data_IF_564115599556
#
_entry.id   IF_564115599556
#
_cell.length_a   1.000
_cell.length_b   1.000
_cell.length_c   1.000
_cell.angle_alpha   90.00
_cell.angle_beta   90.00
_cell.angle_gamma   90.00
#
_symmetry.space_group_name_H-M   'P 1'
#
loop_
_entity.id
_entity.type
_entity.pdbx_description
1 polymer ?
#
# COMPACT_ATOMS: atom_id res chain seq x y z
N UNK A 1 34.20 -48.44 29.54
CA UNK A 1 33.47 -48.09 28.38
C UNK A 1 32.63 -47.65 28.34
N UNK A 2 31.16 -47.96 28.76
CA UNK A 2 30.04 -47.25 29.33
C UNK A 2 29.88 -46.39 29.48
N UNK A 3 30.72 -45.58 30.58
CA UNK A 3 30.77 -44.15 30.53
C UNK A 3 31.18 -43.49 29.39
N UNK A 4 32.31 -43.53 28.42
CA UNK A 4 32.45 -42.96 27.34
C UNK A 4 32.01 -42.72 26.23
N UNK A 5 30.91 -43.54 25.89
CA UNK A 5 29.90 -44.48 24.97
C UNK A 5 28.60 -43.42 25.63
N UNK A 6 28.54 -43.54 26.70
CA UNK A 6 27.22 -42.16 27.27
C UNK A 6 27.30 -40.79 27.12
N UNK A 7 28.47 -40.70 27.09
CA UNK A 7 29.37 -39.43 27.03
C UNK A 7 29.69 -38.73 25.74
N UNK A 8 29.50 -39.59 24.53
CA UNK A 8 29.45 -39.19 22.80
C UNK A 8 28.09 -38.94 22.55
N UNK A 9 27.02 -40.13 23.57
CA UNK A 9 25.47 -40.09 22.78
C UNK A 9 24.85 -38.98 23.16
N UNK A 10 25.65 -38.10 24.50
CA UNK A 10 24.40 -37.09 25.12
C UNK A 10 25.39 -36.20 24.04
N UNK A 11 26.52 -36.05 24.28
CA UNK A 11 27.21 -34.45 23.44
C UNK A 11 26.86 -34.86 21.79
N UNK A 12 27.10 -35.60 21.10
CA UNK A 12 25.96 -35.87 19.84
C UNK A 12 24.79 -35.02 20.30
N UNK A 13 23.75 -35.98 20.84
CA UNK A 13 22.59 -35.25 20.77
C UNK A 13 22.18 -34.12 21.18
N UNK A 14 22.66 -33.16 22.03
CA UNK A 14 23.01 -31.94 22.55
C UNK A 14 23.71 -30.86 21.46
N UNK A 15 24.22 -31.48 20.76
CA UNK A 15 25.41 -30.61 19.60
C UNK A 15 23.80 -30.60 18.67
N UNK A 16 23.19 -31.74 18.54
CA UNK A 16 22.21 -32.01 17.16
C UNK A 16 20.69 -31.07 17.72
N UNK A 17 20.53 -30.87 18.99
CA UNK A 17 19.59 -29.74 19.16
C UNK A 17 19.79 -28.57 19.42
N UNK A 18 20.90 -27.97 19.86
CA UNK A 18 21.60 -27.31 19.94
C UNK A 18 21.91 -26.25 18.08
N UNK A 19 22.37 -27.58 16.98
CA UNK A 19 22.79 -26.80 15.80
C UNK A 19 21.31 -26.63 15.22
N UNK A 20 20.08 -27.27 15.56
CA UNK A 20 18.96 -27.62 14.98
C UNK A 20 18.08 -25.83 15.46
N UNK A 21 18.37 -25.85 16.82
CA UNK A 21 18.14 -25.01 17.46
C UNK A 21 18.31 -23.07 16.88
N UNK A 22 19.55 -22.92 17.00
CA UNK A 22 20.29 -22.30 16.31
C UNK A 22 20.05 -21.89 14.49
N UNK A 23 20.07 -23.00 14.02
CA UNK A 23 19.69 -23.06 12.69
C UNK A 23 18.13 -22.35 12.22
N UNK A 24 16.68 -22.48 12.79
CA UNK A 24 15.82 -22.41 13.18
C UNK A 24 15.75 -20.91 13.84
N UNK A 25 16.31 -20.54 14.30
CA UNK A 25 16.45 -19.02 14.63
C UNK A 25 17.19 -18.12 13.92
N UNK A 26 18.49 -18.40 13.03
CA UNK A 26 18.89 -17.57 12.07
C UNK A 26 17.85 -18.01 10.75
N UNK A 27 16.96 -18.76 10.58
CA UNK A 27 16.38 -19.27 9.60
C UNK A 27 14.58 -17.86 10.09
N UNK A 28 14.51 -17.91 11.14
CA UNK A 28 13.47 -16.88 11.51
C UNK A 28 13.90 -15.73 11.43
N UNK A 29 14.98 -15.18 12.28
CA UNK A 29 15.69 -13.81 11.86
C UNK A 29 16.21 -13.76 9.99
N UNK A 30 16.46 -14.59 9.43
CA UNK A 30 16.21 -14.01 7.87
C UNK A 30 14.83 -13.41 6.72
N UNK A 31 14.18 -14.51 7.38
CA UNK A 31 12.57 -14.40 7.24
C UNK A 31 11.94 -13.10 7.45
N UNK A 32 12.03 -12.50 8.49
CA UNK A 32 11.82 -11.44 9.41
C UNK A 32 12.53 -10.27 8.47
N UNK A 33 13.24 -10.39 8.03
CA UNK A 33 14.44 -9.10 7.28
C UNK A 33 13.42 -9.31 6.22
N UNK A 34 13.56 -10.32 5.31
CA UNK A 34 12.82 -10.40 4.04
C UNK A 34 11.80 -9.81 4.16
N UNK A 35 10.47 -10.02 4.99
CA UNK A 35 9.38 -9.66 4.79
C UNK A 35 9.10 -8.48 5.36
N UNK A 36 10.19 -7.65 6.24
CA UNK A 36 10.35 -6.29 6.84
C UNK A 36 10.71 -5.78 5.60
N UNK A 37 11.40 -5.88 4.36
CA UNK A 37 11.88 -6.10 2.91
C UNK A 37 10.73 -5.81 1.97
N UNK A 38 10.43 -6.44 2.07
CA UNK A 38 8.41 -6.59 1.41
C UNK A 38 7.60 -5.86 1.60
N UNK A 39 7.66 -5.32 2.92
CA UNK A 39 6.80 -4.62 3.44
C UNK A 39 7.05 -3.17 3.05
N UNK A 40 7.93 -2.44 2.94
CA UNK A 40 8.75 -1.56 2.91
C UNK A 40 8.93 -1.08 1.47
N UNK A 41 8.70 -1.92 0.83
CA UNK A 41 8.38 -2.11 -0.64
C UNK A 41 6.86 -2.05 -1.39
N UNK A 42 6.53 -2.44 -0.64
CA UNK A 42 4.84 -2.51 -0.55
C UNK A 42 4.32 -1.04 -0.29
N UNK A 43 4.90 -0.53 1.05
CA UNK A 43 4.56 1.11 1.73
C UNK A 43 4.81 2.10 1.04
N UNK A 44 6.17 1.47 0.24
CA UNK A 44 6.56 2.99 -0.60
C UNK A 44 5.72 2.91 -1.81
N UNK A 45 5.39 1.89 -2.31
CA UNK A 45 4.48 1.18 -3.48
C UNK A 45 3.42 2.42 -3.86
N UNK A 46 2.71 2.29 -2.42
CA UNK A 46 1.39 2.81 -1.97
C UNK A 46 1.56 4.25 -2.00
N UNK A 47 2.81 4.42 -1.35
CA UNK A 47 2.89 6.28 -1.18
C UNK A 47 3.03 7.15 -2.28
N UNK A 48 3.60 5.85 -3.71
CA UNK A 48 4.14 6.38 -4.68
C UNK A 48 2.72 6.93 -5.44
N UNK A 49 2.02 5.70 -5.16
CA UNK A 49 0.79 5.51 -6.49
C UNK A 49 -0.14 6.70 -5.53
N UNK A 50 -0.27 6.93 -4.35
CA UNK A 50 -0.96 8.10 -3.43
C UNK A 50 -0.85 9.30 -3.76
N UNK A 51 0.33 9.62 -4.44
CA UNK A 51 1.31 10.74 -4.80
C UNK A 51 0.68 10.66 -6.40
N UNK A 52 0.36 9.60 -7.00
CA UNK A 52 0.10 9.84 -8.59
C UNK A 52 -1.37 10.11 -8.26
N UNK A 53 -2.08 9.71 -7.51
CA UNK A 53 -3.50 10.32 -7.36
C UNK A 53 -3.55 11.74 -7.02
N UNK A 54 -2.82 12.08 -5.69
CA UNK A 54 -3.34 13.60 -5.79
C UNK A 54 -2.46 14.78 -6.75
N UNK A 55 -1.51 14.29 -7.99
CA UNK A 55 -1.23 14.89 -9.01
C UNK A 55 -2.42 14.75 -9.93
N UNK A 56 -3.01 13.55 -9.97
CA UNK A 56 -4.34 13.62 -11.26
C UNK A 56 -4.70 14.51 -10.98
N UNK A 57 -5.42 14.22 -9.17
CA UNK A 57 -6.65 15.37 -8.74
C UNK A 57 -6.25 16.93 -9.06
N UNK A 58 -4.97 17.36 -8.71
CA UNK A 58 -4.50 18.53 -8.61
C UNK A 58 -4.59 18.84 -10.74
N UNK A 59 -4.21 18.16 -11.63
CA UNK A 59 -4.40 18.40 -13.06
C UNK A 59 -5.70 17.86 -12.95
N UNK A 60 -6.76 17.43 -12.77
CA UNK A 60 -7.98 17.69 -12.91
C UNK A 60 -8.94 19.06 -12.64
N UNK A 61 -8.44 19.58 -11.22
CA UNK A 61 -8.92 20.82 -10.57
C UNK A 61 -8.32 22.10 -11.51
N UNK A 62 -6.71 21.78 -11.90
CA UNK A 62 -6.63 22.46 -12.85
C UNK A 62 -6.69 23.01 -14.15
N UNK A 63 -7.36 21.98 -14.81
CA UNK A 63 -8.28 21.54 -16.44
C UNK A 63 -9.69 22.05 -15.77
N UNK A 64 -10.17 21.55 -15.36
CA UNK A 64 -11.73 22.56 -14.47
C UNK A 64 -11.66 24.06 -14.35
N UNK A 65 -10.54 24.56 -13.44
CA UNK A 65 -10.32 25.82 -13.14
C UNK A 65 -10.34 26.92 -13.96
N UNK A 66 -9.03 26.56 -14.88
CA UNK A 66 -8.76 26.61 -16.43
C UNK A 66 -9.88 26.87 -18.05
N UNK A 67 -10.73 26.42 -17.77
CA UNK A 67 -11.61 25.86 -17.86
C UNK A 67 -11.36 24.79 -19.46
N UNK A 68 -10.32 24.43 -18.94
CA UNK A 68 -9.50 22.62 -20.11
C UNK A 68 -7.89 23.52 -20.83
N UNK A 69 -7.79 24.90 -20.43
CA UNK A 69 -6.54 25.18 -21.38
C UNK A 69 -5.29 25.00 -20.44
N UNK A 70 -5.45 24.28 -19.26
CA UNK A 70 -4.27 23.48 -18.84
C UNK A 70 -4.93 22.60 -17.74
N UNK A 71 -4.17 21.42 -17.59
CA UNK A 71 -4.19 20.31 -17.17
C UNK A 71 -4.90 19.11 -18.00
N UNK A 72 -5.50 18.48 -17.28
CA UNK A 72 -6.45 16.91 -17.83
C UNK A 72 -7.11 16.50 -17.10
N UNK A 73 -8.36 16.63 -17.65
CA UNK A 73 -9.81 15.91 -17.03
C UNK A 73 -9.78 14.01 -16.53
N UNK A 74 -10.07 13.62 -15.46
CA UNK A 74 -9.69 12.47 -15.43
C UNK A 74 -10.60 11.56 -15.93
N UNK A 75 -10.09 10.89 -16.62
CA UNK A 75 -10.72 9.74 -16.79
C UNK A 75 -10.93 8.19 -16.93
N UNK A 76 -9.90 7.84 -16.31
CA UNK A 76 -9.64 6.60 -15.63
C UNK A 76 -8.14 6.88 -14.55
N UNK A 77 -8.34 6.28 -13.14
CA UNK A 77 -7.47 6.23 -12.17
C UNK A 77 -6.06 6.23 -12.61
N UNK A 78 -5.33 6.59 -11.90
CA UNK A 78 -4.10 6.05 -12.17
C UNK A 78 -3.77 5.01 -12.46
N UNK A 79 -2.46 4.13 -12.86
CA UNK A 79 -2.16 2.62 -13.31
C UNK A 79 -1.87 2.16 -11.77
N UNK A 80 -2.62 1.30 -11.33
CA UNK A 80 -1.58 0.67 -9.80
C UNK A 80 -0.38 -0.27 -9.63
N UNK A 81 0.64 0.15 -9.34
CA UNK A 81 1.81 -0.79 -9.99
C UNK A 81 1.32 -1.86 -9.04
N UNK A 82 2.04 -2.77 -9.80
CA UNK A 82 1.84 -4.61 -8.87
C UNK A 82 2.81 -4.14 -7.74
N UNK A 83 1.83 -5.29 -6.85
CA UNK A 83 2.44 -5.70 -5.40
C UNK A 83 2.72 -6.95 -5.33
N UNK A 84 3.84 -7.39 -5.22
CA UNK A 84 3.80 -8.70 -4.55
C UNK A 84 3.52 -8.96 -3.05
N UNK A 85 2.73 -9.68 -2.52
CA UNK A 85 2.54 -10.32 -1.40
C UNK A 85 2.96 -11.14 -0.65
N UNK A 86 4.40 -10.92 0.18
CA UNK A 86 5.42 -12.07 0.29
C UNK A 86 4.72 -13.19 1.08
N UNK A 87 4.64 -14.22 1.61
CA UNK A 87 4.30 -15.56 2.74
C UNK A 87 4.12 -14.74 4.14
N UNK A 88 5.44 -13.84 4.34
CA UNK A 88 6.23 -13.25 5.24
C UNK A 88 4.61 -12.65 6.11
N UNK A 89 3.69 -12.31 5.59
CA UNK A 89 2.67 -11.27 5.81
C UNK A 89 1.66 -12.19 6.17
N UNK A 90 1.69 -13.25 6.48
CA UNK A 90 0.64 -14.37 7.04
C UNK A 90 0.22 -14.34 8.19
N UNK A 91 1.54 -13.85 9.28
CA UNK A 91 1.71 -14.09 11.03
C UNK A 91 0.99 -13.32 11.28
N UNK A 92 0.07 -14.24 12.38
CA UNK A 92 -1.48 -13.33 13.15
C UNK A 92 -1.64 -11.75 13.05
N UNK A 93 -0.82 -11.20 13.51
CA UNK A 93 -0.85 -9.97 13.58
C UNK A 93 -0.85 -9.11 11.80
N UNK A 94 -0.35 -9.14 11.11
CA UNK A 94 0.03 -9.21 9.73
C UNK A 94 -0.89 -9.73 8.89
N UNK A 95 -1.76 -10.65 9.12
CA UNK A 95 -2.77 -11.09 8.10
C UNK A 95 -3.66 -10.40 8.05
N UNK A 96 -4.44 -9.38 8.88
CA UNK A 96 -5.15 -8.14 8.87
C UNK A 96 -4.51 -6.83 7.51
N UNK A 97 -3.75 -6.82 7.94
CA UNK A 97 -3.03 -5.84 6.65
C UNK A 97 -2.68 -6.41 5.16
N UNK A 98 -2.02 -7.88 5.39
CA UNK A 98 -1.98 -9.04 4.15
C UNK A 98 -3.50 -8.69 3.26
N UNK A 99 -4.29 -9.24 3.97
CA UNK A 99 -5.81 -9.31 3.52
C UNK A 99 -6.60 -7.84 2.53
N UNK A 100 -5.93 -6.89 3.48
CA UNK A 100 -6.27 -5.16 3.01
C UNK A 100 -5.34 -5.36 1.98
N UNK A 101 -4.26 -5.36 1.70
CA UNK A 101 -3.11 -5.33 0.40
C UNK A 101 -3.80 -6.32 -0.47
N UNK A 102 -4.23 -7.51 -0.43
CA UNK A 102 -4.63 -8.10 -1.70
C UNK A 102 -5.89 -7.79 -2.22
N UNK A 103 -6.75 -6.95 -0.96
CA UNK A 103 -7.68 -6.84 -1.92
C UNK A 103 -8.05 -5.03 -2.53
N UNK A 104 -6.95 -4.51 -1.94
CA UNK A 104 -6.57 -3.42 -2.77
C UNK A 104 -6.87 -3.04 -4.26
N UNK A 105 -5.74 -3.58 -5.16
CA UNK A 105 -6.08 -4.14 -6.34
C UNK A 105 -7.65 -4.12 -6.88
N UNK A 106 -8.39 -5.04 -6.18
CA UNK A 106 -9.68 -4.95 -7.13
C UNK A 106 -10.34 -3.85 -6.33
N UNK A 107 -10.51 -2.86 -5.15
CA UNK A 107 -11.20 -1.58 -5.07
C UNK A 107 -10.48 -0.69 -6.18
N UNK A 108 -9.22 -0.79 -6.41
CA UNK A 108 -8.67 0.20 -7.26
C UNK A 108 -9.47 -0.02 -8.84
N UNK A 109 -9.43 -1.14 -9.37
CA UNK A 109 -9.89 -1.71 -10.69
C UNK A 109 -11.39 -0.94 -10.27
N UNK A 110 -12.35 -1.30 -9.09
CA UNK A 110 -13.82 -0.81 -9.13
C UNK A 110 -14.24 0.45 -9.30
N UNK A 111 -13.19 1.50 -8.77
CA UNK A 111 -13.37 2.36 -8.84
C UNK A 111 -12.82 3.11 -9.91
N UNK A 112 -11.74 2.52 -10.94
CA UNK A 112 -11.29 2.99 -12.12
C UNK A 112 -13.02 2.54 -13.17
N UNK A 113 -13.17 1.61 -12.91
CA UNK A 113 -14.58 0.88 -13.88
C UNK A 113 -15.78 1.72 -13.61
N UNK A 114 -16.08 2.48 -12.48
CA UNK A 114 -16.59 3.21 -12.13
C UNK A 114 -16.49 4.46 -12.40
N UNK A 115 -15.22 4.91 -12.71
CA UNK A 115 -14.94 6.54 -13.44
C UNK A 115 -15.17 6.10 -14.93
N UNK A 116 -14.92 5.16 -15.45
CA UNK A 116 -14.84 4.85 -16.75
C UNK A 116 -16.07 4.51 -17.45
N UNK A 117 -17.32 4.26 -16.73
CA UNK A 117 -18.77 3.54 -16.98
C UNK A 117 -19.11 5.04 -16.92
N UNK A 118 -18.65 5.74 -15.56
CA UNK A 118 -19.65 7.02 -15.99
C UNK A 118 -19.52 8.23 -17.14
N UNK A 119 -18.08 7.67 -17.48
CA UNK A 119 -18.10 8.65 -18.87
C UNK A 119 -18.44 8.16 -20.34
N UNK A 120 -18.80 7.00 -20.65
CA UNK A 120 -19.16 6.40 -21.52
C UNK A 120 -20.85 6.51 -21.09
N UNK A 121 -21.86 6.73 -20.39
CA UNK A 121 -23.31 6.49 -19.84
C UNK A 121 -23.70 7.70 -19.49
N UNK A 122 -23.20 9.11 -19.11
CA UNK A 122 -23.98 10.22 -19.08
C UNK A 122 -23.68 11.46 -19.85
N UNK A 123 -24.27 12.32 -20.27
CA UNK A 123 -24.52 13.04 -21.04
C UNK A 123 -23.87 14.67 -19.88
N UNK A 124 -23.70 14.51 -18.70
CA UNK A 124 -23.40 15.48 -18.06
C UNK A 124 -22.33 15.17 -17.48
N UNK A 125 -21.24 16.11 -18.04
CA UNK A 125 -20.11 16.52 -17.94
C UNK A 125 -19.02 16.63 -16.38
N UNK A 126 -20.07 17.68 -15.88
CA UNK A 126 -19.97 17.85 -14.30
C UNK A 126 -20.23 16.51 -13.59
N UNK A 127 -21.00 16.02 -13.81
CA UNK A 127 -21.16 14.48 -12.79
C UNK A 127 -20.07 13.68 -13.13
N UNK A 128 -19.67 13.69 -14.17
CA UNK A 128 -18.36 12.80 -14.19
C UNK A 128 -17.49 13.10 -14.04
N UNK A 129 -17.15 14.21 -14.55
CA UNK A 129 -15.94 15.02 -14.00
C UNK A 129 -15.56 14.70 -12.35
N UNK A 130 -16.52 15.00 -10.98
CA UNK A 130 -16.64 15.07 -9.93
C UNK A 130 -16.46 13.36 -9.40
N UNK A 131 -17.39 12.70 -9.63
CA UNK A 131 -17.36 11.25 -9.45
C UNK A 131 -16.06 11.00 -9.93
N UNK A 132 -15.09 10.80 -10.82
CA UNK A 132 -14.08 10.44 -11.51
C UNK A 132 -12.84 11.15 -10.62
N UNK A 133 -13.05 12.29 -10.08
CA UNK A 133 -12.43 12.75 -9.19
C UNK A 133 -12.55 12.46 -7.65
N UNK A 134 -13.50 11.95 -7.14
CA UNK A 134 -13.92 11.28 -5.48
C UNK A 134 -13.07 10.06 -5.69
N UNK A 135 -13.18 9.05 -6.93
CA UNK A 135 -12.62 8.00 -6.88
C UNK A 135 -11.58 7.86 -6.59
N UNK A 136 -10.95 8.74 -7.37
CA UNK A 136 -8.77 9.04 -7.59
C UNK A 136 -8.76 9.49 -6.04
N UNK A 137 -9.57 10.77 -5.28
CA UNK A 137 -8.91 10.78 -3.85
C UNK A 137 -9.21 9.92 -3.05
N UNK A 138 -10.77 9.15 -2.82
CA UNK A 138 -10.88 8.41 -1.99
C UNK A 138 -9.70 7.39 -2.02
N UNK A 139 -9.73 6.48 -3.11
CA UNK A 139 -8.23 5.59 -3.66
C UNK A 139 -7.30 6.16 -3.17
N UNK A 140 -6.93 7.28 -3.21
CA UNK A 140 -5.36 7.92 -2.87
C UNK A 140 -5.48 7.65 -0.84
N UNK A 141 -6.30 8.66 -0.97
CA UNK A 141 -6.19 8.22 0.83
C UNK A 141 -5.98 6.92 1.11
N UNK A 142 -6.92 6.06 0.26
CA UNK A 142 -7.16 4.24 1.33
C UNK A 142 -5.55 4.04 0.97
N UNK A 143 -5.13 4.22 -0.10
CA UNK A 143 -3.33 3.79 -0.65
C UNK A 143 -2.35 4.13 0.69
N UNK A 144 -2.85 6.02 1.04
CA UNK A 144 -2.22 6.59 2.31
C UNK A 144 -2.32 5.52 3.60
N UNK A 145 -3.59 5.23 3.89
CA UNK A 145 -3.55 4.45 4.65
C UNK A 145 -3.12 3.13 5.37
N UNK A 146 -3.37 2.70 3.89
CA UNK A 146 -3.01 1.01 4.19
C UNK A 146 -1.30 1.30 4.47
N UNK A 147 -0.27 2.18 3.68
CA UNK A 147 0.96 2.12 3.40
C UNK A 147 1.22 2.05 4.71
N UNK A 148 0.48 3.49 5.69
CA UNK A 148 0.37 3.57 7.66
C UNK A 148 0.13 2.02 8.22
N UNK A 149 -0.57 1.46 7.52
CA UNK A 149 -0.68 0.46 8.14
C UNK A 149 0.15 -0.88 7.93
N UNK A 150 0.99 -1.23 7.19
CA UNK A 150 1.76 -1.86 6.89
C UNK A 150 3.03 -0.93 7.46
N UNK A 151 3.64 -0.16 7.87
CA UNK A 151 4.59 0.56 8.27
C UNK A 151 4.25 0.14 9.87
N UNK A 152 3.01 0.22 10.53
CA UNK A 152 3.01 -0.25 12.03
C UNK A 152 2.81 -1.39 12.14
N UNK A 153 2.51 -2.57 11.64
CA UNK A 153 2.44 -3.37 11.45
C UNK A 153 3.77 -4.01 11.73
N UNK A 154 4.76 -3.66 10.51
CA UNK A 154 6.27 -4.16 10.13
C UNK A 154 6.99 -3.48 11.37
N UNK A 155 6.32 -2.34 11.99
CA UNK A 155 7.62 -1.55 12.88
C UNK A 155 8.61 -1.11 11.93
N UNK A 156 7.95 -0.31 10.53
CA UNK A 156 8.85 0.49 9.93
C UNK A 156 8.66 1.99 10.58
N UNK A 157 10.18 2.53 9.60
CA UNK A 157 10.28 3.85 10.56
C UNK A 157 8.72 4.61 9.45
N UNK A 158 8.20 5.45 10.25
CA UNK A 158 7.08 6.10 10.04
C UNK A 158 7.81 7.39 8.77
N UNK A 159 7.17 7.83 7.79
CA UNK A 159 7.38 8.61 6.76
C UNK A 159 5.81 9.73 6.62
N UNK A 160 6.28 10.93 6.01
CA UNK A 160 5.43 11.54 6.15
C UNK A 160 5.82 12.37 4.86
N UNK A 161 4.57 11.96 4.17
CA UNK A 161 4.34 12.53 2.40
C UNK A 161 4.23 14.13 2.34
N UNK A 162 5.09 14.51 2.42
CA UNK A 162 5.63 15.95 2.65
C UNK A 162 6.55 16.37 1.83
N UNK A 163 6.45 16.96 0.57
CA UNK A 163 7.24 17.66 -0.45
C UNK A 163 7.07 19.04 -0.47
N UNK A 164 8.45 19.82 0.57
CA UNK A 164 8.11 21.00 0.56
C UNK A 164 6.78 21.77 1.25
N UNK A 165 6.12 22.29 0.03
CA UNK A 165 4.65 22.97 0.74
C UNK A 165 3.53 21.91 0.26
N UNK A 166 4.04 20.83 -0.30
CA UNK A 166 3.07 19.90 -1.07
C UNK A 166 2.91 18.38 -0.08
N UNK A 167 1.22 18.75 0.62
CA UNK A 167 1.25 17.81 1.62
C UNK A 167 0.22 16.48 0.93
N UNK A 168 0.61 15.73 0.33
CA UNK A 168 -0.34 14.85 -0.40
C UNK A 168 -1.52 14.57 -0.08
N UNK A 169 -1.66 14.18 1.21
CA UNK A 169 -2.75 13.83 2.52
C UNK A 169 -3.51 15.26 2.37
N UNK A 170 -3.18 16.04 2.69
CA UNK A 170 -3.87 17.44 2.73
C UNK A 170 -4.87 18.00 1.31
N UNK A 171 -3.61 17.51 0.44
CA UNK A 171 -4.14 17.84 -0.84
C UNK A 171 -5.34 16.75 -1.48
N UNK A 172 -5.50 15.72 -1.18
CA UNK A 172 -6.72 14.79 -1.51
C UNK A 172 -7.57 15.10 -0.69
N UNK A 173 -7.29 16.01 0.52
CA UNK A 173 -8.44 15.55 1.75
C UNK A 173 -9.20 16.78 1.72
N UNK A 174 -8.10 18.11 0.87
CA UNK A 174 -9.31 19.67 0.58
C UNK A 174 -10.08 19.34 -0.42
N UNK A 175 -9.93 18.54 -1.37
CA UNK A 175 -10.24 18.35 -2.41
C UNK A 175 -12.03 17.34 -2.29
N UNK A 176 -11.65 16.86 -1.42
CA UNK A 176 -12.95 15.89 -0.84
C UNK A 176 -14.15 16.94 -0.17
N UNK A 177 -13.53 17.64 0.74
CA UNK A 177 -14.42 18.74 1.36
C UNK A 177 -15.30 19.86 0.50
N UNK A 178 -14.38 19.98 -0.70
CA UNK A 178 -14.99 20.32 -1.92
C UNK A 178 -16.73 19.68 -2.70
N UNK A 179 -15.78 18.92 -2.81
CA UNK A 179 -17.04 17.86 -3.01
C UNK A 179 -18.32 17.54 -2.53
N UNK A 180 -18.20 17.48 -0.80
CA UNK A 180 -19.45 17.88 -0.30
C UNK A 180 -20.32 19.03 0.09
N UNK A 181 -19.61 20.06 -0.58
CA UNK A 181 -20.19 21.79 -0.93
C UNK A 181 -20.88 22.24 -1.80
N UNK A 182 -20.48 21.45 -2.84
CA UNK A 182 -20.52 21.77 -4.41
C UNK A 182 -22.25 21.26 -4.61
#
# INVERSE_FOLDING_TARGET
>A
MEQLLLTIITSALVATIAGAAINAWLESRKEKLFARFDALSAAITLEGYASACADAATDHFMARDSGGHAGGYIRSLPEFPEIEVAAGFIKSKKAKVADRLMFFPQEVRQADQVAHFLWDATADMDIVHEAAVEQVIYIGLKAIDLASDLRKAFSLPKRELVFGKYDIRETLSKHLKKTENA
#
